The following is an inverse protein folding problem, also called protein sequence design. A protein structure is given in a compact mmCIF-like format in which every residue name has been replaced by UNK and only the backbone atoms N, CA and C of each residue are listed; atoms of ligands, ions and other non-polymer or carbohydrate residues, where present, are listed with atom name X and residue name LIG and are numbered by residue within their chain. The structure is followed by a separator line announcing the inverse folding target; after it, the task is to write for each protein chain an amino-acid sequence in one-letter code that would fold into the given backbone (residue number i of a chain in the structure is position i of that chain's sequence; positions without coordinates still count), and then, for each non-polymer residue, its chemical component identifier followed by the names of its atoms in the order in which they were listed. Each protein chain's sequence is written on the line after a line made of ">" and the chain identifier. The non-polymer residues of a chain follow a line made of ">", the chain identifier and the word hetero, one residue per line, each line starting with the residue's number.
data_IF_348430906707
#
_entry.id   IF_348430906707
#
_cell.length_a   1.000
_cell.length_b   1.000
_cell.length_c   1.000
_cell.angle_alpha   90.00
_cell.angle_beta   90.00
_cell.angle_gamma   90.00
#
_symmetry.space_group_name_H-M   'P 1'
#
loop_
_entity.id
_entity.type
_entity.pdbx_description
1 polymer ?
#
# COMPACT_ATOMS: atom_id res chain seq x y z
N UNK A 1 -1.45 15.49 11.08
CA UNK A 1 -0.52 14.91 10.37
C UNK A 1 -1.07 13.51 10.67
N UNK A 2 0.09 12.50 9.79
CA UNK A 2 -0.70 11.16 9.79
C UNK A 2 1.09 10.35 9.54
N UNK A 3 1.44 9.87 10.43
CA UNK A 3 3.02 9.23 10.38
C UNK A 3 1.91 7.71 10.11
N UNK A 4 2.92 7.26 8.82
CA UNK A 4 2.60 5.31 9.01
C UNK A 4 3.88 4.86 8.52
N UNK A 5 3.86 3.83 9.29
CA UNK A 5 4.99 3.07 9.40
C UNK A 5 4.90 1.19 9.02
N UNK A 6 5.39 0.66 7.82
CA UNK A 6 5.45 -0.54 7.67
C UNK A 6 6.14 -1.60 7.76
N UNK A 7 6.41 -2.97 8.20
CA UNK A 7 7.76 -3.65 8.24
C UNK A 7 6.96 -4.69 7.75
N UNK A 8 7.65 -5.12 6.26
CA UNK A 8 6.94 -5.99 5.42
C UNK A 8 7.65 -7.00 5.51
N UNK A 9 7.73 -8.43 5.54
CA UNK A 9 8.40 -9.34 5.33
C UNK A 9 8.38 -10.39 3.84
N UNK A 10 8.55 -11.11 3.52
CA UNK A 10 8.43 -11.65 2.17
C UNK A 10 9.27 -12.63 2.18
N UNK A 11 8.53 -13.57 2.09
CA UNK A 11 9.71 -15.14 1.51
C UNK A 11 8.87 -15.29 0.01
N UNK A 12 9.84 -15.50 -0.79
CA UNK A 12 9.86 -16.11 -2.32
C UNK A 12 10.44 -17.38 -2.53
N UNK A 13 9.64 -18.64 -3.37
CA UNK A 13 9.97 -19.84 -3.65
C UNK A 13 10.22 -19.83 -4.91
N UNK A 14 11.26 -20.18 -5.42
CA UNK A 14 11.44 -20.69 -7.14
C UNK A 14 11.20 -21.72 -7.44
N UNK A 15 9.87 -21.90 -7.68
CA UNK A 15 9.71 -23.63 -7.93
C UNK A 15 10.17 -24.12 -9.48
N UNK A 16 10.16 -23.43 -10.40
CA UNK A 16 11.18 -24.10 -11.60
C UNK A 16 11.46 -22.52 -12.67
N UNK A 17 12.15 -22.51 -13.56
CA UNK A 17 12.73 -21.36 -13.92
C UNK A 17 11.35 -20.29 -14.60
N UNK A 18 10.33 -20.70 -14.52
CA UNK A 18 9.13 -19.84 -14.69
C UNK A 18 8.32 -19.48 -13.81
N UNK A 19 8.06 -20.25 -12.69
CA UNK A 19 7.21 -20.12 -11.72
C UNK A 19 7.82 -19.43 -10.24
N UNK A 20 7.34 -18.54 -9.76
CA UNK A 20 7.90 -18.80 -8.41
C UNK A 20 6.27 -18.14 -7.40
N UNK A 21 6.22 -18.65 -6.28
CA UNK A 21 5.58 -18.53 -5.01
C UNK A 21 5.90 -17.26 -4.46
N UNK A 22 5.34 -16.78 -3.78
CA UNK A 22 5.36 -15.78 -2.14
C UNK A 22 4.46 -15.72 -1.84
N UNK A 23 4.85 -15.47 -0.47
CA UNK A 23 4.22 -15.00 0.93
C UNK A 23 4.58 -13.73 1.68
N UNK A 24 3.94 -12.30 1.59
CA UNK A 24 3.95 -11.41 1.99
C UNK A 24 3.51 -10.82 3.63
N UNK A 25 3.82 -10.69 4.65
CA UNK A 25 3.03 -10.28 5.56
C UNK A 25 3.42 -9.48 6.51
N UNK A 26 3.18 -8.61 6.50
CA UNK A 26 3.23 -6.31 6.43
C UNK A 26 2.45 -6.42 7.87
N UNK A 27 3.46 -5.75 8.92
CA UNK A 27 3.22 -5.39 10.22
C UNK A 27 2.94 -4.05 9.95
N UNK A 28 1.99 -3.20 10.37
CA UNK A 28 2.05 -1.88 10.40
C UNK A 28 1.41 -0.73 11.46
N UNK A 29 2.32 0.00 12.22
CA UNK A 29 1.83 0.99 12.87
C UNK A 29 1.38 2.30 12.01
N UNK A 30 0.30 2.58 12.64
CA UNK A 30 -0.10 4.54 11.98
C UNK A 30 -0.58 5.01 13.26
N UNK A 31 -0.19 6.52 13.44
CA UNK A 31 -0.29 7.55 14.28
C UNK A 31 -0.82 8.34 13.11
N UNK A 32 -1.83 9.48 14.08
CA UNK A 32 -2.49 10.47 13.09
C UNK A 32 -2.77 11.53 14.77
N UNK A 33 -2.68 12.68 14.56
CA UNK A 33 -2.86 13.86 15.21
C UNK A 33 -3.98 14.72 14.98
N UNK A 34 -5.23 14.82 15.27
CA UNK A 34 -5.94 15.23 14.80
C UNK A 34 -6.43 17.09 15.74
N UNK A 35 -6.84 17.83 15.27
CA UNK A 35 -7.29 19.12 16.21
C UNK A 35 -8.82 19.21 15.82
N UNK A 36 -9.44 19.20 17.00
CA UNK A 36 -11.19 19.17 17.08
C UNK A 36 -11.74 20.27 17.66
N UNK A 37 -12.86 21.16 18.00
CA UNK A 37 -13.45 22.02 18.62
C UNK A 37 -13.97 21.76 19.38
N UNK A 38 -13.75 20.16 19.96
CA UNK A 38 -14.78 19.87 21.28
C UNK A 38 -13.80 19.66 22.04
N UNK A 39 -14.70 20.60 23.83
CA UNK A 39 -13.76 20.64 24.70
C UNK A 39 -13.13 19.10 25.05
N UNK A 40 -11.84 19.56 25.49
CA UNK A 40 -11.45 18.56 26.04
C UNK A 40 -10.33 17.63 24.85
N UNK A 41 -10.84 17.88 23.46
CA UNK A 41 -10.53 17.26 22.33
C UNK A 41 -9.49 18.31 21.52
N UNK A 42 -9.11 19.68 22.05
CA UNK A 42 -8.35 20.44 20.90
C UNK A 42 -7.68 19.85 20.02
N UNK A 43 -6.51 18.94 21.25
CA UNK A 43 -5.70 17.59 20.51
C UNK A 43 -6.20 16.79 21.12
N UNK A 44 -6.35 15.64 19.85
CA UNK A 44 -6.19 13.97 20.22
C UNK A 44 -5.43 13.52 19.22
N UNK A 45 -4.68 12.26 19.45
CA UNK A 45 -3.88 11.28 18.78
C UNK A 45 -4.60 10.15 18.39
N UNK A 46 -5.23 9.08 17.48
CA UNK A 46 -4.95 7.85 17.39
C UNK A 46 -4.38 7.11 16.48
N UNK A 47 -3.75 6.00 17.50
CA UNK A 47 -3.45 5.76 17.10
C UNK A 47 -3.62 3.56 16.54
N UNK A 48 -2.88 2.86 15.69
CA UNK A 48 -3.35 1.30 15.68
C UNK A 48 -2.11 0.76 15.07
N UNK A 49 -1.76 -0.50 15.74
CA UNK A 49 -0.65 -1.22 15.37
C UNK A 49 -0.68 -2.88 15.17
N UNK A 50 -0.62 -3.47 14.16
CA UNK A 50 -0.68 -4.82 14.45
C UNK A 50 -0.10 -5.30 12.95
N UNK A 51 -0.47 -6.66 12.56
CA UNK A 51 -0.66 -7.36 11.84
C UNK A 51 -1.78 -6.77 10.33
N UNK A 52 -0.88 -6.25 9.35
CA UNK A 52 -1.89 -6.38 8.06
C UNK A 52 -2.61 -7.69 7.93
N UNK A 53 -2.99 -7.40 6.13
CA UNK A 53 -3.23 -8.90 5.09
C UNK A 53 -2.71 -9.18 4.57
N UNK A 54 -2.20 -10.64 4.89
CA UNK A 54 -1.24 -11.53 4.40
C UNK A 54 -1.94 -12.02 2.71
N UNK A 55 -0.57 -11.55 2.15
CA UNK A 55 -1.16 -11.58 0.81
C UNK A 55 0.53 -13.00 0.03
N UNK A 56 -0.88 -13.93 -0.43
CA UNK A 56 0.14 -15.17 -0.68
C UNK A 56 -0.09 -14.82 -2.28
N UNK A 57 0.90 -15.44 -3.31
CA UNK A 57 1.19 -14.83 -5.13
C UNK A 57 2.03 -15.89 -5.62
N UNK A 58 1.57 -16.14 -6.55
CA UNK A 58 2.34 -17.16 -8.05
C UNK A 58 2.42 -16.09 -8.56
N UNK A 59 3.68 -16.07 -9.37
CA UNK A 59 4.21 -15.34 -10.47
C UNK A 59 5.27 -16.56 -11.65
N UNK A 60 4.29 -16.02 -12.54
CA UNK A 60 4.75 -16.60 -13.98
C UNK A 60 5.54 -15.71 -14.82
N UNK A 61 6.39 -16.29 -15.27
CA UNK A 61 7.21 -16.01 -16.68
C UNK A 61 6.65 -16.38 -18.14
N UNK A 62 5.87 -15.21 -18.64
CA UNK A 62 5.48 -15.22 -20.19
C UNK A 62 6.48 -15.79 -20.84
N UNK A 63 7.56 -15.03 -20.69
CA UNK A 63 9.06 -14.91 -21.74
C UNK A 63 10.39 -14.27 -20.51
N UNK A 64 11.13 -14.92 -20.82
CA UNK A 64 12.17 -14.44 -19.74
C UNK A 64 13.56 -15.22 -20.80
N UNK A 65 13.92 -14.10 -21.29
CA UNK A 65 15.26 -14.32 -22.91
C UNK A 65 16.43 -13.54 -22.07
N UNK A 66 17.14 -13.34 -22.96
CA UNK A 66 18.67 -12.93 -22.38
C UNK A 66 18.48 -11.28 -22.85
N UNK A 67 17.45 -11.16 -23.55
CA UNK A 67 16.84 -9.48 -23.93
C UNK A 67 15.99 -8.34 -23.03
N UNK A 68 14.79 -9.62 -22.76
CA UNK A 68 13.84 -9.17 -21.68
C UNK A 68 12.93 -10.19 -20.97
N UNK A 69 12.16 -9.56 -19.98
CA UNK A 69 11.40 -10.71 -19.47
C UNK A 69 9.97 -10.06 -19.18
N UNK A 70 9.10 -11.08 -19.37
CA UNK A 70 7.82 -10.57 -18.97
C UNK A 70 6.98 -11.48 -17.98
N UNK A 71 6.76 -11.02 -16.79
CA UNK A 71 5.91 -11.72 -15.57
C UNK A 71 4.26 -11.36 -15.83
N UNK A 72 3.72 -12.41 -14.90
CA UNK A 72 2.18 -12.18 -14.63
C UNK A 72 2.63 -12.54 -13.64
N UNK A 73 1.71 -12.07 -12.26
CA UNK A 73 1.70 -12.69 -11.24
C UNK A 73 0.05 -12.01 -10.70
N UNK A 74 -0.37 -13.21 -10.06
CA UNK A 74 -1.97 -13.02 -9.55
C UNK A 74 -1.72 -13.81 -7.87
N UNK A 75 -2.40 -13.06 -6.99
CA UNK A 75 -2.36 -13.67 -5.57
C UNK A 75 -3.64 -13.39 -4.83
N UNK A 76 -3.62 -13.69 -3.83
CA UNK A 76 -4.99 -13.76 -2.70
C UNK A 76 -4.08 -13.32 -1.34
N UNK A 77 -4.95 -12.16 -1.03
CA UNK A 77 -4.68 -10.95 0.47
C UNK A 77 -5.98 -11.60 0.64
N UNK A 78 -5.11 -12.28 2.34
CA UNK A 78 -6.28 -12.87 3.39
C UNK A 78 -6.77 -11.75 4.36
N UNK A 79 -8.10 -11.63 4.81
CA UNK A 79 -8.44 -10.34 5.80
C UNK A 79 -7.96 -10.89 7.21
N UNK A 80 -6.89 -11.11 7.17
CA UNK A 80 -5.93 -11.31 8.38
C UNK A 80 -5.72 -9.91 9.19
N UNK A 81 -5.44 -8.93 8.62
CA UNK A 81 -5.21 -7.81 9.48
C UNK A 81 -6.82 -7.04 9.80
N UNK A 82 -6.37 -6.35 11.35
CA UNK A 82 -7.73 -6.14 12.43
C UNK A 82 -8.86 -5.09 11.50
N UNK A 83 -10.20 -5.08 11.84
CA UNK A 83 -11.17 -3.65 11.11
C UNK A 83 -11.59 -3.20 12.52
N UNK A 84 -11.46 -3.66 13.20
CA UNK A 84 -12.12 -3.76 14.49
C UNK A 84 -10.84 -2.68 15.56
N UNK A 85 -10.17 -1.85 15.03
CA UNK A 85 -9.06 -0.61 15.60
C UNK A 85 -10.17 0.25 16.24
N UNK A 86 -9.71 0.55 17.79
CA UNK A 86 -10.80 1.24 18.52
C UNK A 86 -9.74 2.29 19.19
N UNK A 87 -10.55 3.53 19.52
CA UNK A 87 -9.31 4.73 20.12
C UNK A 87 -10.54 5.73 20.97
N UNK A 88 -10.56 6.48 21.37
CA UNK A 88 -10.41 7.35 22.14
C UNK A 88 -10.99 8.60 21.47
N UNK A 89 -12.49 9.02 20.43
CA UNK A 89 -12.25 10.21 20.43
C UNK A 89 -13.29 11.00 20.41
N UNK A 90 -13.44 12.12 19.76
CA UNK A 90 -14.56 13.17 20.37
C UNK A 90 -16.55 13.05 19.87
N UNK A 91 -16.62 11.83 19.66
CA UNK A 91 -18.05 11.23 19.17
C UNK A 91 -18.68 10.69 20.36
N UNK A 92 -18.03 10.28 21.23
CA UNK A 92 -18.51 9.75 22.59
C UNK A 92 -17.64 9.21 23.45
N UNK A 93 -17.93 8.81 24.77
CA UNK A 93 -17.15 8.81 25.96
C UNK A 93 -16.61 7.25 25.79
N UNK A 94 -15.19 7.31 25.84
CA UNK A 94 -14.03 5.89 26.08
C UNK A 94 -14.18 5.22 24.50
N UNK A 95 -13.20 4.28 24.31
CA UNK A 95 -12.70 3.84 22.86
C UNK A 95 -13.96 3.39 22.30
N UNK A 96 -13.91 3.83 20.71
CA UNK A 96 -14.83 4.08 19.30
C UNK A 96 -14.14 3.43 18.24
N UNK A 97 -14.87 2.46 17.42
CA UNK A 97 -14.47 2.36 16.09
C UNK A 97 -13.98 3.77 15.59
N UNK A 98 -12.36 3.23 15.17
CA UNK A 98 -11.55 4.07 14.34
C UNK A 98 -11.54 4.13 12.85
N UNK A 99 -11.55 5.36 12.53
CA UNK A 99 -12.21 5.70 10.90
C UNK A 99 -11.07 4.46 10.33
N UNK A 100 -11.74 4.16 8.48
CA UNK A 100 -10.84 3.58 7.69
C UNK A 100 -9.61 3.16 7.95
N UNK A 101 -8.92 4.73 7.38
CA UNK A 101 -7.25 4.76 7.06
C UNK A 101 -6.80 4.07 8.58
N UNK A 102 -7.60 4.00 9.35
CA UNK A 102 -6.75 3.20 10.73
C UNK A 102 -6.65 2.23 11.14
N UNK A 103 -7.82 1.49 10.23
CA UNK A 103 -8.07 0.11 9.93
C UNK A 103 -6.41 -0.60 9.28
N UNK A 104 -6.65 -1.88 10.26
CA UNK A 104 -5.21 -2.51 9.43
C UNK A 104 -5.51 -3.81 8.48
N UNK A 105 -6.60 -3.99 8.31
CA UNK A 105 -6.67 -5.46 7.04
C UNK A 105 -7.77 -4.20 5.95
N UNK A 106 -7.93 -5.53 4.99
CA UNK A 106 -9.45 -4.58 4.69
C UNK A 106 -10.93 -5.88 5.06
N UNK A 107 -10.74 -6.72 5.64
CA UNK A 107 -11.65 -7.47 6.18
C UNK A 107 -12.10 -8.15 4.71
N UNK A 108 -11.77 -8.31 3.87
CA UNK A 108 -12.18 -9.34 2.55
C UNK A 108 -11.13 -9.80 1.90
N UNK A 109 -11.64 -10.72 1.26
CA UNK A 109 -10.68 -11.82 -0.20
C UNK A 109 -10.07 -10.80 -0.88
N UNK A 110 -9.04 -10.35 -1.32
CA UNK A 110 -8.59 -9.75 -2.02
C UNK A 110 -7.81 -9.88 -3.14
N UNK A 111 -7.82 -9.50 -4.42
CA UNK A 111 -6.84 -10.27 -5.67
C UNK A 111 -5.81 -9.30 -6.09
N UNK A 112 -4.55 -9.09 -5.77
CA UNK A 112 -3.43 -8.85 -6.23
C UNK A 112 -3.28 -9.47 -7.79
N UNK A 113 -3.09 -8.54 -8.60
CA UNK A 113 -2.57 -8.59 -10.08
C UNK A 113 -1.61 -7.97 -10.16
N UNK A 114 -0.86 -8.41 -11.22
CA UNK A 114 0.40 -7.95 -11.55
C UNK A 114 1.10 -7.91 -13.51
N UNK A 115 1.34 -7.23 -13.52
CA UNK A 115 1.79 -7.61 -15.43
C UNK A 115 3.31 -6.42 -15.76
N UNK A 116 4.55 -6.99 -15.44
CA UNK A 116 5.21 -6.28 -15.41
C UNK A 116 6.62 -6.91 -16.89
N UNK A 117 7.01 -5.67 -17.12
CA UNK A 117 8.31 -5.88 -18.69
C UNK A 117 9.34 -5.43 -18.02
N UNK A 118 10.53 -5.59 -18.49
CA UNK A 118 11.86 -5.28 -17.73
C UNK A 118 12.69 -6.03 -19.07
N UNK A 119 13.66 -4.92 -19.42
CA UNK A 119 14.76 -5.42 -20.86
C UNK A 119 16.17 -5.68 -19.47
N UNK A 120 16.35 -6.30 -19.87
CA UNK A 120 18.09 -6.79 -19.45
C UNK A 120 19.01 -6.68 -19.93
N UNK A 121 19.10 -4.86 -20.88
CA UNK A 121 20.29 -4.38 -20.99
C UNK A 121 20.80 -3.90 -19.87
N UNK A 122 22.45 -3.21 -20.11
CA UNK A 122 23.13 -2.43 -19.05
C UNK A 122 22.41 -1.55 -18.29
N UNK A 123 21.86 -0.80 -19.69
CA UNK A 123 20.32 0.28 -18.47
C UNK A 123 19.07 -0.53 -18.85
N UNK A 124 18.70 -0.63 -17.29
CA UNK A 124 17.43 -1.48 -17.35
C UNK A 124 16.02 -0.40 -17.54
N UNK A 125 14.89 -0.92 -17.98
CA UNK A 125 14.49 -0.17 -17.87
C UNK A 125 12.74 -1.54 -17.51
N UNK A 126 11.86 -0.82 -16.49
CA UNK A 126 11.08 -1.90 -16.09
C UNK A 126 9.95 -1.29 -15.70
N UNK A 127 8.80 -1.45 -16.38
CA UNK A 127 6.88 -1.10 -16.61
C UNK A 127 6.34 -2.29 -15.63
N UNK A 128 5.59 -1.75 -15.02
CA UNK A 128 4.85 -2.84 -14.29
C UNK A 128 3.36 -2.18 -13.93
N UNK A 129 2.30 -2.64 -14.31
CA UNK A 129 0.80 -2.54 -14.16
C UNK A 129 0.66 -3.43 -13.00
N UNK A 130 -0.35 -3.10 -12.26
CA UNK A 130 -0.54 -3.46 -11.06
C UNK A 130 -2.36 -3.00 -10.62
N UNK A 131 -2.60 -4.08 -10.22
CA UNK A 131 -3.98 -3.56 -9.58
C UNK A 131 -4.30 -4.31 -8.21
N UNK A 132 -4.80 -4.18 -6.87
CA UNK A 132 -5.89 -4.89 -6.37
C UNK A 132 -7.59 -4.74 -6.47
N UNK A 133 -7.46 -6.28 -6.29
CA UNK A 133 -9.15 -6.35 -6.89
C UNK A 133 -9.32 -6.63 -5.57
N UNK A 134 -10.79 -5.40 -5.02
CA UNK A 134 -11.77 -5.80 -4.38
C UNK A 134 -12.70 -7.16 -3.76
N UNK A 135 -12.80 -7.47 -3.24
CA UNK A 135 -14.28 -8.71 -3.55
C UNK A 135 -14.83 -8.79 -2.19
N UNK A 136 -15.93 -8.88 -2.27
CA UNK A 136 -17.08 -8.86 -1.01
C UNK A 136 -17.23 -7.74 -0.59
N UNK A 137 -18.03 -7.93 0.69
CA UNK A 137 -18.36 -6.85 2.16
C UNK A 137 -17.50 -7.56 3.30
N UNK A 138 -17.29 -6.60 4.11
CA UNK A 138 -16.64 -7.30 5.06
C UNK A 138 -17.55 -7.28 6.33
N UNK A 139 -17.25 -7.48 7.58
CA UNK A 139 -18.16 -8.00 8.92
C UNK A 139 -18.74 -6.57 9.25
N UNK A 140 -18.17 -5.28 9.07
CA UNK A 140 -18.70 -3.99 9.31
C UNK A 140 -19.45 -3.38 7.71
N UNK A 141 -19.87 -4.15 6.65
CA UNK A 141 -20.73 -3.49 5.59
C UNK A 141 -20.20 -2.44 4.86
N UNK A 142 -18.70 -2.67 4.78
CA UNK A 142 -17.77 -1.89 3.46
C UNK A 142 -17.37 -2.84 2.87
N UNK A 143 -16.35 -2.03 1.49
CA UNK A 143 -15.21 -2.78 0.94
C UNK A 143 -14.25 -1.78 0.90
N UNK A 144 -13.34 -2.09 0.90
CA UNK A 144 -12.17 -0.54 -0.17
C UNK A 144 -12.39 -0.54 -1.34
N UNK A 145 -11.86 0.61 -1.76
CA UNK A 145 -12.24 0.50 -3.57
C UNK A 145 -11.07 0.12 -4.18
N UNK A 146 -11.01 -0.22 -4.87
CA UNK A 146 -10.09 -1.43 -6.12
C UNK A 146 -8.54 -0.01 -6.39
N UNK A 147 -7.75 -0.47 -6.35
CA UNK A 147 -6.22 -0.04 -6.18
C UNK A 147 -5.65 0.05 -7.66
N UNK A 148 -5.13 0.93 -8.92
CA UNK A 148 -4.82 0.34 -10.13
C UNK A 148 -3.26 1.44 -9.94
N UNK A 149 -2.10 1.05 -10.62
CA UNK A 149 -1.13 1.27 -10.56
C UNK A 149 0.13 1.23 -11.98
N UNK A 150 0.26 1.96 -12.15
CA UNK A 150 1.31 2.08 -13.58
C UNK A 150 2.34 2.87 -13.37
N UNK A 151 3.56 1.66 -13.04
CA UNK A 151 4.98 2.23 -12.66
C UNK A 151 5.92 2.11 -13.71
N UNK A 152 6.78 3.64 -14.17
CA UNK A 152 8.22 2.67 -14.82
C UNK A 152 9.19 3.24 -13.89
N UNK A 153 10.12 2.46 -14.21
CA UNK A 153 11.36 2.57 -13.20
C UNK A 153 13.01 2.45 -14.57
N UNK A 154 13.79 3.44 -14.19
CA UNK A 154 14.50 3.31 -15.37
C UNK A 154 15.56 3.31 -14.32
N UNK A 155 17.03 1.96 -14.49
CA UNK A 155 18.17 1.97 -13.55
C UNK A 155 19.09 2.11 -14.22
N UNK A 156 20.30 2.66 -13.87
CA UNK A 156 21.38 2.49 -14.69
C UNK A 156 22.85 2.29 -13.13
N UNK A 157 23.44 1.08 -14.00
CA UNK A 157 24.40 0.74 -13.15
C UNK A 157 25.81 2.02 -12.71
N UNK A 158 26.23 2.42 -11.56
CA UNK A 158 27.33 2.96 -11.30
C UNK A 158 28.66 1.83 -10.90
N UNK A 159 28.66 0.91 -10.93
CA UNK A 159 29.62 -0.23 -10.70
C UNK A 159 28.79 -1.68 -10.24
N UNK A 160 29.75 -2.58 -10.85
CA UNK A 160 29.59 -4.14 -10.37
C UNK A 160 28.13 -4.26 -9.01
N UNK A 161 28.30 -3.28 -8.25
CA UNK A 161 27.77 -3.68 -6.99
C UNK A 161 26.66 -2.89 -6.75
N UNK A 162 26.91 -1.30 -7.55
CA UNK A 162 25.79 -0.53 -7.14
C UNK A 162 25.08 -0.21 -8.52
N UNK A 163 23.63 0.26 -8.16
CA UNK A 163 23.13 1.27 -9.83
C UNK A 163 22.04 1.84 -9.00
N UNK A 164 21.96 3.29 -9.53
CA UNK A 164 20.73 3.91 -9.26
C UNK A 164 19.83 3.82 -9.96
N UNK A 165 19.03 4.48 -9.69
CA UNK A 165 17.38 4.46 -10.38
C UNK A 165 16.10 5.15 -9.56
N UNK A 166 15.47 5.39 -11.10
CA UNK A 166 14.00 6.63 -10.66
C UNK A 166 13.22 5.92 -11.52
N UNK A 167 11.95 6.75 -11.23
CA UNK A 167 10.93 6.29 -11.73
C UNK A 167 9.88 7.27 -11.45
N UNK A 168 8.56 7.15 -12.12
CA UNK A 168 7.44 7.79 -11.85
C UNK A 168 6.57 6.45 -11.53
N UNK A 169 5.30 6.79 -11.16
CA UNK A 169 3.65 5.82 -10.55
C UNK A 169 2.86 6.99 -10.96
N UNK A 170 1.79 6.32 -11.72
CA UNK A 170 0.32 6.68 -11.99
C UNK A 170 -0.10 5.87 -11.21
N UNK A 171 -0.93 6.18 -9.82
CA UNK A 171 -2.12 5.85 -9.13
C UNK A 171 -3.59 6.18 -9.25
N UNK A 172 -4.41 5.52 -9.10
CA UNK A 172 -6.24 5.31 -9.12
C UNK A 172 -6.69 4.83 -8.43
N UNK A 173 -7.63 5.43 -7.11
CA UNK A 173 -7.93 4.51 -5.99
C UNK A 173 -9.34 4.78 -6.60
N UNK A 174 -10.23 3.72 -6.44
CA UNK A 174 -12.24 4.27 -6.11
C UNK A 174 -12.22 4.33 -4.82
N UNK A 175 -13.49 4.61 -4.60
CA UNK A 175 -13.62 5.03 -3.13
C UNK A 175 -14.29 4.18 -2.68
N UNK A 176 -14.52 4.10 -1.32
CA UNK A 176 -15.08 3.04 -0.06
C UNK A 176 -16.67 2.65 -0.73
N UNK A 177 -16.76 1.38 -1.17
CA UNK A 177 -18.30 1.10 -1.16
C UNK A 177 -18.62 0.24 0.06
N UNK A 178 -20.14 0.98 0.30
CA UNK A 178 -20.97 0.49 1.58
C UNK A 178 -20.01 1.75 2.80
N UNK A 179 -20.56 1.13 3.97
CA UNK A 179 -20.25 2.29 5.27
C UNK A 179 -20.14 1.45 6.56
N UNK A 180 -19.31 1.78 7.56
CA UNK A 180 -19.53 1.52 8.76
C UNK A 180 -20.50 2.00 9.52
N UNK A 181 -21.67 1.50 10.37
CA UNK A 181 -22.30 2.53 10.45
C UNK A 181 -22.09 2.53 12.05
N UNK A 182 -20.89 1.92 12.70
CA UNK A 182 -20.81 2.23 13.83
C UNK A 182 -19.89 4.36 14.23
N UNK A 183 -18.91 4.60 12.77
CA UNK A 183 -18.40 5.57 13.08
C UNK A 183 -19.23 6.83 12.12
N UNK A 184 -20.78 6.06 12.02
CA UNK A 184 -21.69 7.07 11.63
C UNK A 184 -22.48 7.87 12.60
N UNK A 185 -23.28 8.83 12.53
CA UNK A 185 -24.23 9.68 13.62
C UNK A 185 -25.24 9.71 13.00
N UNK A 186 -26.64 9.80 13.83
CA UNK A 186 -27.96 9.50 13.44
C UNK A 186 -28.18 10.81 12.64
N UNK A 187 -28.92 11.19 11.77
CA UNK A 187 -29.52 12.67 11.29
C UNK A 187 -29.23 12.84 9.49
N UNK A 188 -29.39 14.28 9.33
CA UNK A 188 -29.37 14.43 7.63
C UNK A 188 -28.30 14.39 7.02
N UNK A 189 -26.53 13.96 7.92
CA UNK A 189 -25.36 14.17 8.07
C UNK A 189 -24.37 13.34 8.93
N UNK A 190 -24.71 12.01 8.49
CA UNK A 190 -24.57 10.87 9.27
C UNK A 190 -22.50 10.76 9.11
N UNK A 191 -22.09 11.77 8.67
CA UNK A 191 -20.56 11.68 9.18
C UNK A 191 -20.08 12.98 9.96
N UNK A 192 -19.50 12.43 10.96
CA UNK A 192 -18.90 13.48 12.18
C UNK A 192 -17.56 13.85 11.44
N UNK A 193 -17.04 13.11 10.73
CA UNK A 193 -15.54 13.87 10.05
C UNK A 193 -15.52 13.53 8.80
N UNK A 194 -14.54 14.23 7.87
CA UNK A 194 -14.59 13.48 6.65
C UNK A 194 -14.07 12.37 6.26
N UNK A 195 -13.07 12.07 6.77
CA UNK A 195 -12.26 10.56 7.04
C UNK A 195 -13.37 9.64 7.73
N UNK A 196 -14.44 9.92 8.09
CA UNK A 196 -15.77 8.68 8.04
C UNK A 196 -16.45 8.52 6.76
N UNK A 197 -16.49 9.45 5.69
CA UNK A 197 -17.18 9.09 4.84
C UNK A 197 -16.73 8.65 3.61
N UNK A 198 -17.03 7.08 3.34
CA UNK A 198 -16.93 6.51 2.01
C UNK A 198 -16.34 7.05 0.67
N UNK A 199 -16.93 8.12 0.10
CA UNK A 199 -17.79 8.83 -0.92
C UNK A 199 -15.90 9.01 -1.07
N UNK A 200 -15.57 10.06 -0.41
CA UNK A 200 -14.48 10.96 -0.01
C UNK A 200 -13.41 10.46 -0.47
N UNK A 201 -12.84 8.42 -0.39
CA UNK A 201 -11.89 8.21 0.05
C UNK A 201 -11.38 8.05 -1.51
N UNK A 202 -10.50 7.68 -1.99
CA UNK A 202 -9.86 7.15 -3.61
C UNK A 202 -9.33 9.00 -4.32
N UNK A 203 -9.32 8.13 -5.25
CA UNK A 203 -8.45 9.73 -6.25
C UNK A 203 -7.47 9.48 -7.61
N UNK A 204 -6.69 10.42 -7.58
CA UNK A 204 -6.05 9.95 -8.83
C UNK A 204 -4.33 10.44 -7.68
N UNK A 205 -3.61 9.69 -8.09
CA UNK A 205 -1.80 9.98 -7.93
C UNK A 205 -0.83 10.11 -8.61
N UNK A 206 0.17 10.87 -8.85
CA UNK A 206 1.24 10.86 -9.78
C UNK A 206 2.37 11.05 -8.48
N UNK A 207 3.53 10.36 -8.66
CA UNK A 207 4.31 9.81 -7.53
C UNK A 207 5.72 9.94 -8.18
N UNK A 208 7.04 10.55 -8.81
CA UNK A 208 8.11 10.20 -8.63
C UNK A 208 9.01 9.73 -7.40
N UNK A 209 9.68 8.95 -7.77
CA UNK A 209 10.99 8.25 -7.31
C UNK A 209 12.31 8.64 -7.59
N UNK A 210 13.06 7.94 -6.03
CA UNK A 210 14.68 8.00 -6.71
C UNK A 210 15.53 7.03 -5.63
N UNK A 211 16.61 6.03 -6.17
CA UNK A 211 16.90 5.15 -5.03
C UNK A 211 18.21 4.58 -5.65
N UNK A 212 18.49 3.62 -4.75
CA UNK A 212 20.22 3.10 -4.61
C UNK A 212 20.04 1.74 -4.54
N UNK A 213 20.52 0.58 -5.21
CA UNK A 213 20.46 -0.26 -5.04
C UNK A 213 21.80 -0.81 -4.69
N UNK A 214 22.40 -1.65 -3.52
CA UNK A 214 23.46 -2.29 -3.26
C UNK A 214 23.49 -3.41 -3.45
N UNK A 215 24.82 -4.12 -3.80
CA UNK A 215 24.66 -5.65 -3.17
C UNK A 215 26.07 -5.49 -2.44
N UNK A 216 26.06 -5.85 -1.55
CA UNK A 216 27.76 -5.59 -0.94
C UNK A 216 28.25 -7.03 -0.81
N UNK A 217 27.62 -8.05 -0.83
CA UNK A 217 28.07 -9.27 -0.88
C UNK A 217 27.49 -10.14 -1.72
N UNK A 218 27.12 -11.54 -2.10
CA UNK A 218 26.75 -11.82 -3.33
C UNK A 218 25.21 -12.23 -2.84
N UNK A 219 24.98 -12.80 -1.90
CA UNK A 219 23.69 -13.05 -0.64
C UNK A 219 22.87 -11.62 -0.11
N UNK A 220 23.28 -10.68 -0.26
CA UNK A 220 22.57 -9.50 0.15
C UNK A 220 22.48 -8.49 -0.72
N UNK A 221 20.95 -8.16 -1.15
CA UNK A 221 20.70 -6.65 -2.09
C UNK A 221 20.11 -5.57 -1.32
N UNK A 222 20.58 -4.71 -0.65
CA UNK A 222 19.91 -3.64 -0.13
C UNK A 222 19.27 -2.66 -1.05
N UNK A 223 18.14 -1.91 -0.80
CA UNK A 223 17.31 -0.82 -1.69
C UNK A 223 17.56 0.12 -0.71
N UNK A 224 17.39 1.02 -0.88
CA UNK A 224 17.00 2.76 -0.72
C UNK A 224 16.40 3.91 -1.91
N UNK A 225 14.94 4.24 -1.02
CA UNK A 225 14.24 4.83 -2.20
C UNK A 225 13.66 5.77 -1.11
N UNK A 226 13.33 6.75 -1.92
CA UNK A 226 12.61 7.95 -1.78
C UNK A 226 11.60 8.16 -2.84
N UNK A 227 10.28 8.57 -2.44
CA UNK A 227 9.16 9.02 -3.56
C UNK A 227 8.27 10.06 -2.93
N UNK A 228 7.93 11.42 -3.66
CA UNK A 228 7.31 12.09 -3.58
C UNK A 228 6.07 11.89 -4.40
N UNK A 229 4.66 12.35 -3.89
CA UNK A 229 3.62 13.07 -4.97
C UNK A 229 3.88 14.36 -5.76
N UNK A 230 3.80 14.41 -6.75
CA UNK A 230 4.30 15.75 -7.75
C UNK A 230 2.73 16.28 -8.15
N UNK A 231 1.63 15.30 -8.04
CA UNK A 231 -0.05 15.18 -8.50
C UNK A 231 -0.58 14.68 -7.55
N UNK A 232 -1.68 15.30 -6.96
CA UNK A 232 -2.45 14.21 -5.88
C UNK A 232 -3.75 15.04 -6.39
N UNK A 233 -5.14 14.73 -7.06
CA UNK A 233 -6.63 14.45 -7.14
C UNK A 233 -7.28 13.81 -6.46
N UNK A 234 -7.79 13.81 -4.89
CA UNK A 234 -8.58 13.58 -4.13
C UNK A 234 -9.87 13.34 -4.40
N UNK A 235 -10.76 12.30 -4.04
CA UNK A 235 -11.99 12.55 -4.49
C UNK A 235 -12.70 13.81 -3.43
N UNK A 236 -12.03 14.08 -2.35
CA UNK A 236 -12.47 14.93 -0.96
C UNK A 236 -11.60 14.84 -0.22
N UNK A 237 -11.50 15.46 0.96
CA UNK A 237 -10.70 16.19 2.08
C UNK A 237 -10.04 14.88 2.77
N UNK A 238 -8.91 14.55 2.38
CA UNK A 238 -8.03 13.14 2.60
C UNK A 238 -7.29 13.89 3.01
N UNK A 239 -5.92 12.57 4.26
CA UNK A 239 -4.71 12.67 4.13
C UNK A 239 -3.56 12.68 2.98
N UNK A 240 -3.29 14.24 2.17
CA UNK A 240 -2.35 14.22 1.50
C UNK A 240 -0.94 13.05 1.49
N UNK A 241 -0.52 12.60 0.97
CA UNK A 241 1.01 12.05 1.12
C UNK A 241 2.05 12.98 1.01
N UNK A 242 2.87 13.29 1.43
CA UNK A 242 4.12 14.21 1.32
C UNK A 242 4.76 13.58 0.83
N UNK A 243 5.25 12.82 1.46
CA UNK A 243 6.69 11.58 0.92
C UNK A 243 6.70 10.21 1.53
N UNK A 244 7.38 9.43 1.03
CA UNK A 244 7.82 7.76 1.38
C UNK A 244 8.68 7.51 1.12
N UNK A 245 9.54 6.95 2.36
CA UNK A 245 10.85 6.62 2.10
C UNK A 245 10.53 5.05 2.46
N UNK A 246 11.72 4.06 2.03
CA UNK A 246 11.83 2.64 1.53
C UNK A 246 13.11 2.20 2.23
N UNK A 247 13.51 1.09 2.83
CA UNK A 247 15.16 0.39 2.95
C UNK A 247 14.16 -1.12 2.96
N UNK A 248 14.81 -2.05 2.21
CA UNK A 248 14.76 -2.99 1.63
C UNK A 248 15.87 -4.13 1.73
N UNK A 249 15.86 -5.15 2.75
CA UNK A 249 16.59 -5.95 2.39
C UNK A 249 16.53 -7.41 1.74
N UNK A 250 17.15 -7.69 0.88
CA UNK A 250 16.72 -9.21 0.24
C UNK A 250 18.16 -10.14 0.08
N UNK A 251 17.47 -11.64 0.77
CA UNK A 251 18.75 -12.55 0.84
C UNK A 251 18.22 -13.30 -0.53
N UNK A 252 19.55 -13.55 -0.52
CA UNK A 252 19.63 -14.49 -2.32
C UNK A 252 20.39 -15.78 -1.81
N UNK A 253 19.63 -16.85 -2.23
CA UNK A 253 20.29 -18.05 -2.16
C UNK A 253 19.95 -18.95 -3.08
#
# INVERSE_FOLDING_TARGET
>A
IIDQYAKIFQLGYQVNERLKLGIQVPFIHQETDHISVVPGYDHFVISSSGLGDIALSASYALEDNSEFSWWVTAGLSLPTGSIDEQGDTPRDAGDQQLPYTMQLGSGTYDIPVEVSYQNKGEHTFTVTLSAMLRTGTNDRHYRLGNNYKLSGKYSFPLSQSTALFTGATLGYSESIHGQDDEITIGGNFPYPASITNPDLYGGEKVSVFGGVSFVPIDWLKVVADISKPVYQNLNGPQPQELWRAGLQFSVLY
#
